data_IF_624223946815
#
_entry.id   IF_624223946815
#
_cell.length_a   1.000
_cell.length_b   1.000
_cell.length_c   1.000
_cell.angle_alpha   90.00
_cell.angle_beta   90.00
_cell.angle_gamma   90.00
#
_symmetry.space_group_name_H-M   'P 1'
#
loop_
_entity.id
_entity.type
_entity.pdbx_description
1 polymer ?
#
# COMPACT_ATOMS: atom_id res chain seq x y z
N UNK A 1 -54.96 -18.74 48.43
CA UNK A 1 -56.19 -19.37 47.46
C UNK A 1 -56.58 -18.40 47.11
N UNK A 2 -56.51 -17.80 45.62
CA UNK A 2 -57.45 -17.75 44.36
C UNK A 2 -58.86 -17.93 44.66
N UNK A 3 -59.39 -16.63 44.66
CA UNK A 3 -59.63 -16.25 43.33
C UNK A 3 -61.28 -16.43 42.75
N UNK A 4 -61.59 -15.59 42.11
CA UNK A 4 -63.15 -15.11 41.14
C UNK A 4 -63.60 -13.91 40.45
N UNK A 5 -62.90 -12.87 40.25
CA UNK A 5 -63.09 -13.55 38.41
C UNK A 5 -64.89 -12.81 38.25
N UNK A 6 -64.52 -11.74 36.79
CA UNK A 6 -65.85 -11.27 35.96
C UNK A 6 -65.71 -10.01 35.55
N UNK A 7 -65.28 -9.31 35.21
CA UNK A 7 -65.77 -8.85 33.99
C UNK A 7 -66.80 -7.67 34.23
N UNK A 8 -66.59 -6.31 33.52
CA UNK A 8 -67.10 -6.09 31.90
C UNK A 8 -66.10 -4.47 31.62
N UNK A 9 -65.85 -4.80 30.14
CA UNK A 9 -66.06 -3.94 28.67
C UNK A 9 -64.78 -2.98 29.35
N UNK A 10 -64.25 -2.81 29.02
CA UNK A 10 -63.14 -1.79 28.18
C UNK A 10 -62.83 -1.77 26.50
N UNK A 11 -63.45 -0.89 25.69
CA UNK A 11 -63.39 -0.87 24.18
C UNK A 11 -61.79 -0.67 24.49
N UNK A 12 -60.80 -1.85 23.27
CA UNK A 12 -59.77 -1.38 23.44
C UNK A 12 -60.16 -1.36 21.69
N UNK A 13 -59.73 0.29 21.38
CA UNK A 13 -59.74 1.11 19.84
C UNK A 13 -58.32 0.16 19.37
N UNK A 14 -58.61 -0.77 18.54
CA UNK A 14 -57.53 -1.35 17.45
C UNK A 14 -56.88 -0.16 17.17
N UNK A 15 -55.56 0.44 17.59
CA UNK A 15 -54.73 1.54 16.84
C UNK A 15 -53.94 0.44 16.35
N UNK A 16 -53.96 0.66 15.22
CA UNK A 16 -53.01 0.06 13.64
C UNK A 16 -51.84 0.96 14.20
N UNK A 17 -50.91 0.79 14.51
CA UNK A 17 -49.70 1.39 14.67
C UNK A 17 -49.00 0.98 13.31
N UNK A 18 -49.19 0.68 12.37
CA UNK A 18 -48.32 0.42 11.51
C UNK A 18 -46.90 1.04 11.33
N UNK A 19 -46.24 0.28 11.93
CA UNK A 19 -44.64 0.50 11.82
C UNK A 19 -43.79 0.28 10.48
N UNK A 20 -44.18 1.11 9.75
CA UNK A 20 -43.13 1.37 8.61
C UNK A 20 -41.80 1.66 9.20
N UNK A 21 -41.44 0.06 8.96
CA UNK A 21 -39.53 0.36 9.02
C UNK A 21 -39.11 0.89 7.78
N UNK A 22 -38.56 2.37 7.47
CA UNK A 22 -37.80 2.21 6.56
C UNK A 22 -37.19 1.81 6.83
N UNK A 23 -36.52 1.04 6.41
CA UNK A 23 -35.02 0.51 6.42
C UNK A 23 -34.34 1.76 5.41
N UNK A 24 -33.69 3.05 6.52
CA UNK A 24 -32.85 3.85 5.86
C UNK A 24 -31.97 2.54 5.44
N UNK A 25 -32.08 2.11 4.27
CA UNK A 25 -30.35 1.97 3.67
C UNK A 25 -29.38 2.72 4.45
N UNK A 26 -28.80 2.65 5.76
CA UNK A 26 -27.31 3.12 6.01
C UNK A 26 -27.12 2.57 5.10
N UNK A 27 -26.40 2.99 3.78
CA UNK A 27 -25.33 2.82 2.56
C UNK A 27 -24.07 2.77 3.87
N UNK A 28 -23.83 2.43 4.17
CA UNK A 28 -22.08 1.48 4.62
C UNK A 28 -21.71 2.34 3.13
N UNK A 29 -20.54 2.89 3.26
CA UNK A 29 -19.95 3.33 2.79
C UNK A 29 -18.89 2.68 2.54
N UNK A 30 -19.11 1.00 1.06
CA UNK A 30 -18.57 0.34 1.26
C UNK A 30 -17.01 1.17 0.19
N UNK A 31 -16.24 1.56 1.12
CA UNK A 31 -14.65 2.05 1.06
C UNK A 31 -13.91 0.64 1.21
N UNK A 32 -14.26 -0.29 0.35
CA UNK A 32 -13.34 -1.03 -0.17
C UNK A 32 -13.38 0.03 -1.29
N UNK A 33 -12.07 1.03 -0.90
CA UNK A 33 -11.31 2.71 -2.30
C UNK A 33 -10.28 1.04 -2.60
N UNK A 34 -10.58 0.53 -4.23
CA UNK A 34 -9.50 -0.39 -4.77
C UNK A 34 -8.37 0.77 -5.11
N UNK A 35 -7.00 0.13 -4.63
CA UNK A 35 -5.47 0.65 -5.24
C UNK A 35 -5.80 0.81 -6.73
N UNK A 36 -5.52 2.37 -7.07
CA UNK A 36 -5.25 2.59 -7.69
C UNK A 36 -4.29 2.25 -8.83
N UNK A 37 -4.58 1.39 -9.94
CA UNK A 37 -3.03 0.56 -10.85
C UNK A 37 -2.87 1.24 -11.97
N UNK A 38 -1.91 0.94 -12.71
CA UNK A 38 -0.97 1.40 -13.60
C UNK A 38 -2.56 1.12 -14.82
N UNK A 39 -2.81 1.73 -15.51
CA UNK A 39 -3.30 1.91 -16.95
C UNK A 39 -3.03 2.57 -18.16
N UNK A 40 -2.89 1.70 -19.24
CA UNK A 40 -3.28 2.68 -20.77
C UNK A 40 -4.10 3.48 -21.02
N UNK A 41 -4.16 4.80 -20.84
CA UNK A 41 -5.61 5.84 -21.32
C UNK A 41 -5.47 5.93 -22.91
N UNK A 42 -4.30 5.64 -23.51
CA UNK A 42 -4.65 6.12 -24.50
C UNK A 42 -5.22 5.13 -25.39
N UNK A 43 -6.08 4.88 -26.42
CA UNK A 43 -6.51 3.57 -27.33
C UNK A 43 -5.42 3.21 -28.32
N UNK A 44 -4.87 4.80 -29.05
CA UNK A 44 -3.71 4.36 -29.88
C UNK A 44 -2.07 3.45 -29.13
N UNK A 45 -2.33 3.38 -27.99
CA UNK A 45 -1.14 2.80 -27.58
C UNK A 45 -1.21 1.86 -25.97
N UNK A 46 -2.31 0.72 -26.32
CA UNK A 46 -3.24 -0.03 -25.66
C UNK A 46 -2.35 -0.59 -25.03
N UNK A 47 -0.97 -1.15 -24.95
CA UNK A 47 -0.29 -2.01 -24.71
C UNK A 47 0.59 -1.70 -23.55
N UNK A 48 0.48 -1.77 -22.32
CA UNK A 48 1.59 -1.69 -21.19
C UNK A 48 2.75 -2.26 -21.25
N UNK A 49 3.96 -1.67 -21.24
CA UNK A 49 5.35 -1.82 -21.52
C UNK A 49 5.68 -1.30 -20.09
N UNK A 50 5.26 -0.81 -18.66
CA UNK A 50 5.62 -0.71 -17.10
C UNK A 50 5.02 0.53 -16.59
N UNK A 51 5.60 0.93 -15.63
CA UNK A 51 4.92 2.19 -14.66
C UNK A 51 5.91 2.36 -13.37
N UNK A 52 6.17 3.30 -12.98
CA UNK A 52 6.87 3.82 -11.89
C UNK A 52 6.53 4.88 -11.30
N UNK A 53 7.02 5.38 -10.04
CA UNK A 53 6.30 6.26 -9.13
C UNK A 53 7.44 7.71 -9.57
N UNK A 54 6.62 8.80 -10.00
CA UNK A 54 7.31 9.82 -10.45
C UNK A 54 7.30 11.00 -9.05
N UNK A 55 5.76 10.75 -8.24
CA UNK A 55 5.80 11.42 -7.24
C UNK A 55 5.20 10.64 -6.28
N UNK A 56 5.21 11.07 -4.84
CA UNK A 56 4.16 10.36 -3.49
C UNK A 56 2.76 10.07 -4.36
N UNK A 57 2.54 11.14 -5.17
CA UNK A 57 0.98 10.74 -5.49
C UNK A 57 1.49 10.80 -6.75
N UNK A 58 1.79 10.20 -7.65
CA UNK A 58 1.53 10.25 -9.28
C UNK A 58 3.00 8.86 -10.10
N UNK A 59 1.94 8.12 -10.61
CA UNK A 59 3.09 7.25 -11.94
C UNK A 59 3.03 7.89 -12.72
N UNK A 60 4.17 7.46 -13.43
CA UNK A 60 4.08 7.19 -14.75
C UNK A 60 4.16 5.84 -15.52
N UNK A 61 3.43 5.51 -16.59
CA UNK A 61 2.62 4.47 -17.65
C UNK A 61 3.67 4.84 -18.27
N UNK A 62 4.17 3.79 -18.60
CA UNK A 62 4.74 3.48 -20.48
C UNK A 62 3.73 2.40 -21.05
N UNK A 63 3.31 2.65 -22.14
CA UNK A 63 2.04 1.94 -23.20
C UNK A 63 3.24 2.28 -24.74
N UNK A 64 2.83 1.46 -25.21
CA UNK A 64 3.28 0.58 -26.51
C UNK A 64 1.67 0.79 -27.74
N UNK A 65 2.09 1.15 -29.04
CA UNK A 65 1.18 0.75 -29.93
C UNK A 65 1.50 -0.58 -31.09
N UNK A 66 0.63 -1.03 -31.61
CA UNK A 66 1.31 -2.24 -32.73
C UNK A 66 2.66 -2.24 -33.24
N UNK A 67 3.06 -0.51 -33.51
CA UNK A 67 4.00 -0.75 -34.34
C UNK A 67 5.20 -0.68 -33.11
N UNK A 68 5.19 -1.03 -31.86
CA UNK A 68 6.28 -0.97 -31.06
C UNK A 68 6.64 0.82 -30.69
N UNK A 69 6.01 1.79 -30.95
CA UNK A 69 6.03 3.45 -30.73
C UNK A 69 5.59 3.30 -29.33
N UNK A 70 6.25 4.20 -28.27
CA UNK A 70 5.98 3.84 -27.30
C UNK A 70 5.58 5.49 -26.83
N UNK A 71 5.10 5.59 -25.88
CA UNK A 71 4.14 6.93 -25.03
C UNK A 71 3.96 7.06 -23.79
N UNK A 72 4.36 8.05 -22.80
CA UNK A 72 4.35 7.97 -21.51
C UNK A 72 2.95 9.12 -20.59
N UNK A 73 2.28 8.39 -20.06
CA UNK A 73 1.83 9.27 -19.54
C UNK A 73 1.28 8.94 -17.96
N UNK A 74 1.08 10.50 -17.25
CA UNK A 74 1.25 10.59 -15.74
C UNK A 74 0.18 10.11 -15.10
N UNK A 75 -0.53 8.98 -14.28
CA UNK A 75 -1.51 8.89 -13.44
C UNK A 75 -1.60 9.50 -12.50
N UNK A 76 -2.43 10.50 -11.98
CA UNK A 76 -2.57 10.80 -10.00
C UNK A 76 -3.03 8.96 -9.50
N UNK A 77 -2.59 9.01 -8.53
CA UNK A 77 -2.93 8.36 -7.72
C UNK A 77 -4.25 9.17 -6.64
N UNK A 78 -4.82 8.36 -5.83
CA UNK A 78 -6.65 8.97 -5.61
C UNK A 78 -6.24 9.43 -4.05
N UNK A 79 -7.18 10.48 -3.81
CA UNK A 79 -6.73 11.21 -2.40
C UNK A 79 -6.57 10.09 -1.26
N UNK A 80 -5.39 10.22 -0.62
CA UNK A 80 -5.08 9.24 0.38
C UNK A 80 -4.20 7.79 0.01
N UNK A 81 -3.79 7.75 -1.19
CA UNK A 81 -2.88 7.17 -1.54
C UNK A 81 -1.67 7.53 -1.73
N UNK A 82 -0.48 6.34 -2.08
CA UNK A 82 0.79 6.95 -1.99
C UNK A 82 1.14 5.70 -3.09
N UNK A 83 2.24 6.38 -4.08
CA UNK A 83 2.71 5.00 -5.45
C UNK A 83 4.02 4.22 -4.57
N UNK A 84 3.60 3.48 -5.03
CA UNK A 84 5.42 2.13 -4.38
C UNK A 84 5.70 1.54 -5.68
N UNK A 85 6.46 1.43 -6.09
CA UNK A 85 7.16 0.59 -6.85
C UNK A 85 6.89 -0.83 -6.66
N UNK A 86 6.76 -1.33 -7.78
CA UNK A 86 6.97 -3.07 -7.31
C UNK A 86 7.36 -3.68 -8.92
N UNK A 87 7.38 -5.06 -8.76
CA UNK A 87 7.80 -5.98 -10.04
C UNK A 87 6.50 -7.19 -10.37
N UNK A 88 6.53 -7.17 -11.59
CA UNK A 88 5.79 -7.94 -11.97
C UNK A 88 6.06 -9.17 -12.45
N UNK A 89 5.67 -10.56 -12.50
CA UNK A 89 5.75 -11.52 -12.84
C UNK A 89 7.17 -12.18 -13.66
N UNK A 90 7.32 -11.52 -14.85
CA UNK A 90 8.11 -10.89 -16.11
C UNK A 90 8.84 -10.43 -15.54
N UNK A 91 9.02 -9.74 -14.23
CA UNK A 91 10.33 -8.51 -14.03
C UNK A 91 9.85 -6.85 -14.68
N UNK A 92 8.88 -6.78 -15.04
CA UNK A 92 8.32 -5.69 -15.25
C UNK A 92 7.85 -4.53 -14.60
N UNK A 93 8.65 -3.59 -14.26
CA UNK A 93 8.09 -2.59 -13.61
C UNK A 93 7.43 -2.09 -13.15
N UNK A 94 6.48 -2.06 -12.25
CA UNK A 94 5.35 -1.28 -11.88
C UNK A 94 4.90 -1.03 -11.07
N UNK A 95 4.16 0.28 -10.69
CA UNK A 95 3.75 1.08 -9.83
C UNK A 95 2.11 0.76 -10.09
N UNK A 96 2.00 1.28 -8.16
CA UNK A 96 0.64 0.85 -8.17
C UNK A 96 0.34 2.17 -6.67
N UNK A 97 -1.10 2.45 -6.64
CA UNK A 97 -1.11 3.43 -5.64
C UNK A 97 -1.54 3.02 -4.41
N UNK A 98 -1.51 2.87 -3.18
CA UNK A 98 -2.05 2.03 -2.33
C UNK A 98 -2.29 3.07 -0.69
N UNK A 99 -3.48 2.74 -0.51
CA UNK A 99 -4.04 3.69 0.58
C UNK A 99 -2.87 3.97 1.56
N UNK A 100 -2.42 5.11 2.06
CA UNK A 100 -1.61 5.13 3.25
C UNK A 100 -2.02 4.44 4.23
N UNK A 101 -2.74 4.24 4.83
CA UNK A 101 -3.73 3.25 6.31
C UNK A 101 -3.42 1.74 6.09
N UNK A 102 -2.48 1.38 4.56
CA UNK A 102 -2.05 0.13 4.67
C UNK A 102 -0.50 0.01 4.14
N UNK A 103 0.10 1.16 4.09
CA UNK A 103 1.38 1.18 4.10
C UNK A 103 2.05 1.13 4.94
N UNK A 104 3.21 0.39 4.98
CA UNK A 104 4.52 0.38 6.22
C UNK A 104 5.55 1.99 6.17
N UNK A 105 5.75 2.58 7.10
CA UNK A 105 6.30 4.04 6.35
C UNK A 105 7.12 4.42 8.11
N UNK A 106 8.21 4.78 8.32
CA UNK A 106 9.25 5.56 8.56
C UNK A 106 10.10 6.07 8.00
N UNK A 107 10.88 7.11 8.92
CA UNK A 107 11.68 7.98 8.65
C UNK A 107 13.30 8.23 9.15
N UNK A 108 14.10 8.82 8.57
CA UNK A 108 15.82 8.74 9.41
C UNK A 108 15.14 9.76 10.35
N UNK A 109 14.44 10.77 10.39
CA UNK A 109 14.29 11.95 11.47
C UNK A 109 15.50 12.82 11.41
N UNK A 110 16.13 13.35 10.50
CA UNK A 110 17.48 14.37 9.93
C UNK A 110 18.62 13.42 10.32
N UNK A 111 18.51 12.29 10.92
CA UNK A 111 19.39 12.13 11.60
C UNK A 111 20.32 10.93 9.43
N UNK A 112 21.77 10.61 10.00
CA UNK A 112 22.68 9.71 8.67
C UNK A 112 22.87 8.63 9.46
N UNK A 113 21.87 8.14 10.12
CA UNK A 113 22.10 6.94 10.61
C UNK A 113 21.16 5.59 10.17
N UNK A 114 21.41 4.25 10.00
CA UNK A 114 21.05 3.16 9.24
C UNK A 114 19.84 3.00 10.44
N UNK A 115 18.27 3.23 9.87
CA UNK A 115 16.96 3.37 10.16
C UNK A 115 16.49 2.00 9.74
N UNK A 116 15.91 1.02 10.35
CA UNK A 116 14.52 -0.06 10.23
C UNK A 116 13.46 0.00 10.50
N UNK A 117 12.93 -0.35 9.36
CA UNK A 117 11.12 -0.45 9.43
C UNK A 117 11.18 -1.13 10.49
N UNK A 118 9.42 -1.13 11.03
CA UNK A 118 8.58 -2.37 11.64
C UNK A 118 8.68 -3.65 10.90
N UNK A 119 7.49 -3.95 10.62
CA UNK A 119 7.47 -5.67 10.33
C UNK A 119 6.08 -5.35 9.17
N UNK A 120 6.45 -6.39 8.57
CA UNK A 120 5.34 -6.77 7.34
C UNK A 120 4.91 -7.89 7.17
N UNK A 121 3.91 -8.62 7.18
CA UNK A 121 3.94 -9.64 6.80
C UNK A 121 2.20 -10.30 6.23
N UNK A 122 2.01 -11.42 5.90
CA UNK A 122 0.65 -11.95 5.58
C UNK A 122 0.22 -12.82 7.24
N UNK A 123 -0.58 -12.85 8.01
CA UNK A 123 -1.60 -13.82 8.31
C UNK A 123 -2.45 -14.97 7.81
N UNK A 124 -2.19 -14.64 7.02
CA UNK A 124 -3.55 -15.96 6.20
C UNK A 124 -3.15 -16.37 5.07
N UNK A 125 -3.41 -17.01 3.90
CA UNK A 125 -3.19 -17.78 2.28
C UNK A 125 -2.58 -18.52 2.89
N UNK A 126 -1.68 -19.04 1.42
CA UNK A 126 -1.01 -20.51 0.74
C UNK A 126 0.25 -19.95 1.34
N UNK A 127 1.28 -20.93 1.68
CA UNK A 127 2.22 -21.13 1.92
C UNK A 127 3.31 -21.36 0.23
N UNK A 128 4.61 -20.66 0.57
CA UNK A 128 5.05 -21.09 -0.78
C UNK A 128 5.01 -19.97 -1.96
N UNK A 129 4.47 -19.44 -1.58
CA UNK A 129 4.10 -18.76 -3.34
C UNK A 129 4.69 -17.47 -2.75
N UNK A 130 4.85 -16.83 -4.08
CA UNK A 130 5.40 -15.32 -4.49
C UNK A 130 4.93 -13.97 -4.00
N UNK A 131 5.61 -13.26 -3.95
CA UNK A 131 5.14 -11.73 -3.27
C UNK A 131 5.94 -10.81 -3.71
N UNK A 132 5.56 -9.68 -4.60
CA UNK A 132 6.19 -8.64 -4.61
C UNK A 132 6.28 -7.82 -3.83
N UNK A 133 7.83 -7.15 -3.52
CA UNK A 133 7.79 -6.10 -2.56
C UNK A 133 8.24 -4.90 -3.28
N UNK A 134 7.69 -3.96 -2.37
CA UNK A 134 8.29 -2.40 -3.05
C UNK A 134 8.51 -1.56 -2.30
N UNK A 135 9.50 -1.02 -2.11
CA UNK A 135 9.72 0.29 -1.08
C UNK A 135 10.10 1.54 -1.85
N UNK A 136 9.44 2.75 -1.50
CA UNK A 136 9.92 3.70 -2.11
C UNK A 136 10.51 4.86 -1.06
N UNK A 137 11.80 6.08 -1.33
CA UNK A 137 11.95 7.36 -0.44
C UNK A 137 11.66 8.30 -1.17
N UNK A 138 10.63 8.59 -0.11
CA UNK A 138 10.24 10.67 -1.03
C UNK A 138 11.03 11.65 0.24
N UNK A 139 11.65 12.52 -0.09
CA UNK A 139 11.22 14.08 0.91
C UNK A 139 10.06 14.52 1.74
N UNK A 140 10.23 15.17 2.03
CA UNK A 140 9.30 16.05 2.45
C UNK A 140 7.97 16.80 1.78
N UNK A 141 8.60 17.04 0.51
CA UNK A 141 7.52 17.28 -0.42
C UNK A 141 7.16 16.24 -1.92
N UNK A 142 7.35 15.21 -1.49
CA UNK A 142 6.34 13.96 -1.79
C UNK A 142 7.62 13.95 -3.23
N UNK A 143 8.93 14.65 -3.40
CA UNK A 143 9.62 14.29 -4.67
C UNK A 143 10.40 12.63 -4.47
N UNK A 144 10.56 11.85 -5.09
CA UNK A 144 11.75 10.54 -4.74
C UNK A 144 13.37 11.57 -3.97
N UNK A 145 13.77 10.99 -2.99
CA UNK A 145 14.41 10.86 -2.98
C UNK A 145 15.79 9.86 -2.50
N UNK A 146 16.75 10.12 -3.33
CA UNK A 146 17.86 9.17 -3.55
C UNK A 146 18.19 8.47 -2.14
N UNK A 147 18.16 7.63 -1.77
CA UNK A 147 19.33 7.13 -0.50
C UNK A 147 20.53 6.39 -0.76
N UNK A 148 21.11 6.25 0.28
CA UNK A 148 22.60 5.84 0.48
C UNK A 148 22.52 3.93 0.05
N UNK A 149 21.78 3.49 0.95
CA UNK A 149 21.59 1.94 1.22
C UNK A 149 20.21 1.57 1.23
N UNK A 150 19.82 0.82 0.67
CA UNK A 150 18.40 0.22 1.14
C UNK A 150 18.59 -1.65 0.79
N UNK A 151 18.32 -1.99 2.00
CA UNK A 151 18.02 -3.85 2.51
C UNK A 151 17.06 -4.35 3.12
N UNK A 152 16.50 -5.29 1.98
CA UNK A 152 15.49 -6.03 2.01
C UNK A 152 16.01 -6.98 2.80
N UNK A 153 14.64 -7.70 3.79
CA UNK A 153 15.22 -9.03 4.44
C UNK A 153 13.74 -9.81 4.68
N UNK A 154 14.04 -11.42 4.83
CA UNK A 154 13.17 -11.95 4.96
C UNK A 154 13.75 -13.01 6.19
N UNK A 155 12.51 -12.77 7.10
CA UNK A 155 12.91 -13.66 8.20
C UNK A 155 14.92 -13.18 8.75
N UNK A 156 15.21 -11.94 8.90
CA UNK A 156 16.17 -11.88 9.64
C UNK A 156 17.24 -12.11 8.29
N UNK A 157 17.15 -12.64 7.11
CA UNK A 157 18.25 -12.85 5.62
C UNK A 157 17.88 -11.90 5.32
N UNK A 158 19.09 -11.30 4.74
CA UNK A 158 19.05 -10.42 3.47
C UNK A 158 18.46 -10.94 2.56
N UNK A 159 17.66 -10.61 1.22
CA UNK A 159 16.98 -10.94 0.05
C UNK A 159 17.39 -10.14 -0.82
N UNK A 160 17.72 -8.70 -0.75
CA UNK A 160 18.49 -7.97 -1.86
C UNK A 160 19.22 -6.68 -1.03
N UNK A 161 19.90 -5.93 -1.66
CA UNK A 161 20.20 -4.46 -1.47
C UNK A 161 20.20 -3.58 -2.41
N UNK A 162 20.05 -2.51 -2.94
CA UNK A 162 20.36 -1.45 -3.79
C UNK A 162 20.69 0.38 -3.04
N UNK A 163 21.96 0.73 -3.70
CA UNK A 163 22.62 1.64 -3.68
C UNK A 163 22.66 3.02 -4.32
N UNK A 164 22.36 3.93 -4.02
CA UNK A 164 22.23 5.33 -4.65
C UNK A 164 20.86 5.02 -5.28
N UNK A 165 19.82 4.88 -5.14
CA UNK A 165 18.40 4.85 -5.70
C UNK A 165 17.51 5.18 -4.29
N UNK A 166 16.23 5.44 -4.93
CA UNK A 166 14.92 5.80 -4.28
C UNK A 166 13.89 4.58 -3.79
N UNK A 167 14.12 3.79 -4.64
CA UNK A 167 13.32 2.45 -4.78
C UNK A 167 14.31 1.34 -4.07
N UNK A 168 13.41 0.38 -4.01
CA UNK A 168 13.75 -0.76 -4.10
C UNK A 168 12.63 -1.83 -4.49
N UNK A 169 12.81 -3.13 -5.10
CA UNK A 169 11.78 -3.63 -5.89
C UNK A 169 12.02 -5.04 -5.92
N UNK A 170 11.40 -6.18 -5.41
CA UNK A 170 11.79 -7.38 -5.41
C UNK A 170 10.86 -8.36 -5.28
N UNK A 171 10.88 -9.34 -6.39
CA UNK A 171 10.42 -10.95 -6.07
C UNK A 171 10.50 -11.96 -5.47
N UNK A 172 9.89 -11.88 -4.16
CA UNK A 172 10.79 -12.66 -3.36
C UNK A 172 9.90 -13.94 -3.61
N UNK A 173 10.60 -15.21 -4.15
CA UNK A 173 9.89 -16.90 -3.67
C UNK A 173 9.86 -17.77 -2.74
N UNK A 174 8.91 -18.65 -2.65
CA UNK A 174 8.87 -19.37 -1.16
C UNK A 174 8.47 -18.62 -0.07
N UNK A 175 7.63 -17.44 -0.02
CA UNK A 175 7.17 -17.34 1.16
C UNK A 175 6.25 -17.77 1.68
N UNK A 176 6.34 -17.74 3.07
CA UNK A 176 5.30 -18.70 4.00
C UNK A 176 4.89 -17.60 4.74
N UNK A 177 3.52 -17.65 4.81
CA UNK A 177 2.73 -17.26 6.02
C UNK A 177 3.21 -17.28 7.29
N UNK A 178 3.12 -15.83 7.99
CA UNK A 178 3.79 -15.21 9.24
C UNK A 178 5.73 -15.01 8.80
N UNK A 179 6.11 -15.32 7.70
CA UNK A 179 7.21 -15.10 7.35
C UNK A 179 7.60 -12.90 7.44
N UNK A 180 8.38 -12.86 8.25
CA UNK A 180 8.58 -11.30 8.20
C UNK A 180 9.19 -10.61 7.43
N UNK A 181 8.78 -9.58 6.89
CA UNK A 181 9.75 -8.89 6.00
C UNK A 181 9.65 -7.57 6.70
N UNK A 182 11.47 -7.43 6.83
CA UNK A 182 11.87 -5.87 7.30
C UNK A 182 13.02 -5.06 6.05
N UNK A 183 12.78 -4.09 6.32
CA UNK A 183 13.57 -2.77 5.74
C UNK A 183 14.29 -2.00 6.24
N UNK A 184 15.73 -1.81 5.56
CA UNK A 184 16.63 -0.98 6.58
C UNK A 184 16.95 0.02 5.03
N UNK A 185 17.40 1.52 6.00
CA UNK A 185 17.66 1.97 4.87
C UNK A 185 18.77 3.10 5.04
N UNK A 186 19.98 3.74 5.15
CA UNK A 186 20.71 4.46 4.94
C UNK A 186 20.60 5.79 3.98
N UNK A 187 20.43 7.04 4.73
CA UNK A 187 20.33 8.42 3.92
C UNK A 187 21.29 8.77 3.90
N UNK A 188 21.72 9.85 2.54
CA UNK A 188 22.41 10.28 2.21
C UNK A 188 22.74 11.50 2.87
N UNK A 189 24.01 12.13 2.76
CA UNK A 189 24.80 12.77 3.95
C UNK A 189 24.17 14.28 3.07
N UNK A 190 23.79 15.12 4.37
CA UNK A 190 23.03 16.74 3.25
C UNK A 190 23.91 17.65 4.06
N UNK A 191 24.66 17.52 4.68
CA UNK A 191 26.03 18.73 5.01
C UNK A 191 27.30 17.89 5.13
N UNK A 192 28.45 18.25 4.16
CA UNK A 192 29.60 17.49 4.37
C UNK A 192 30.40 17.93 5.33
N UNK A 193 30.36 19.20 6.19
CA UNK A 193 30.84 19.74 7.41
C UNK A 193 30.13 18.91 8.65
N UNK A 194 28.76 18.33 8.59
CA UNK A 194 28.55 17.89 9.81
C UNK A 194 27.46 16.54 9.61
N UNK A 195 28.41 15.43 8.92
CA UNK A 195 28.12 14.18 8.62
C UNK A 195 27.03 13.44 9.53
N UNK A 196 26.43 13.70 10.57
CA UNK A 196 25.38 13.36 11.54
C UNK A 196 24.28 13.98 11.10
N UNK A 197 24.45 14.83 10.10
CA UNK A 197 22.87 15.25 9.32
C UNK A 197 22.39 14.77 7.81
N UNK A 198 21.35 14.17 7.32
CA UNK A 198 21.27 13.77 6.32
C UNK A 198 19.54 14.31 6.03
N UNK A 199 19.82 14.81 4.50
CA UNK A 199 18.13 15.32 3.86
C UNK A 199 16.75 14.29 4.69
N UNK A 200 15.81 14.56 5.33
CA UNK A 200 14.77 14.28 5.55
C UNK A 200 14.20 13.26 4.72
N UNK A 201 14.02 11.70 4.78
CA UNK A 201 13.79 11.01 4.13
C UNK A 201 12.67 9.80 4.96
N UNK A 202 11.49 10.05 3.81
CA UNK A 202 10.78 9.14 4.66
C UNK A 202 10.21 7.77 3.42
N UNK A 203 10.81 6.98 3.92
CA UNK A 203 9.84 5.63 3.21
C UNK A 203 9.14 5.00 3.53
N UNK A 204 8.17 4.64 2.27
CA UNK A 204 7.16 3.71 2.25
C UNK A 204 7.11 2.92 1.63
N UNK A 205 6.72 1.23 2.38
CA UNK A 205 6.60 0.03 2.08
C UNK A 205 5.70 -0.61 1.72
N UNK A 206 5.39 -1.64 1.11
CA UNK A 206 4.41 -2.47 1.32
C UNK A 206 4.76 -3.86 0.23
N UNK A 207 4.54 -5.26 0.76
CA UNK A 207 4.58 -6.35 0.46
C UNK A 207 2.60 -6.80 -0.69
N UNK A 208 3.05 -7.58 -1.66
CA UNK A 208 1.60 -7.64 -2.56
C UNK A 208 1.63 -9.32 -2.80
N UNK A 209 0.63 -10.26 -2.79
CA UNK A 209 1.28 -11.39 -3.66
C UNK A 209 1.24 -11.32 -5.06
N UNK A 210 2.31 -12.05 -5.59
CA UNK A 210 2.47 -11.81 -6.84
C UNK A 210 1.12 -12.13 -8.05
N UNK A 211 0.64 -13.47 -7.51
CA UNK A 211 -0.82 -13.54 -8.24
C UNK A 211 -2.15 -12.68 -7.72
N UNK A 212 -1.54 -11.29 -6.97
CA UNK A 212 -2.59 -10.70 -6.71
C UNK A 212 -2.63 -9.21 -7.71
N UNK A 213 -1.57 -8.94 -8.54
CA UNK A 213 -0.92 -7.86 -9.38
C UNK A 213 -0.43 -8.97 -10.97
N UNK A 214 -0.91 -7.97 -11.79
CA UNK A 214 -0.71 -8.68 -13.46
C UNK A 214 -1.65 -9.73 -13.80
N UNK A 215 -2.37 -9.12 -15.09
CA UNK A 215 -3.33 -10.05 -15.82
C UNK A 215 -3.74 -8.63 -16.49
N UNK A 216 -4.53 -8.97 -17.87
CA UNK A 216 -5.31 -7.84 -18.90
C UNK A 216 -6.77 -7.42 -18.10
N UNK A 217 -7.00 -7.83 -16.81
CA UNK A 217 -8.30 -7.19 -15.99
C UNK A 217 -7.85 -6.99 -14.54
N UNK A 218 -6.48 -6.31 -13.74
CA UNK A 218 -6.29 -6.30 -12.98
C UNK A 218 -7.13 -5.87 -11.83
N UNK A 219 -7.56 -6.31 -11.33
CA UNK A 219 -7.85 -6.08 -9.56
C UNK A 219 -7.56 -6.54 -8.92
N UNK A 220 -6.83 -6.15 -7.97
CA UNK A 220 -6.01 -6.72 -6.84
C UNK A 220 -7.31 -7.06 -5.77
N UNK A 221 -7.42 -8.32 -5.55
CA UNK A 221 -8.10 -8.53 -4.28
C UNK A 221 -7.03 -9.62 -3.76
N UNK A 222 -6.13 -8.40 -3.03
CA UNK A 222 -4.83 -8.76 -2.30
C UNK A 222 -5.87 -8.91 -0.48
N UNK A 223 -5.29 -9.99 -0.46
CA UNK A 223 -5.56 -10.51 1.20
C UNK A 223 -4.49 -9.29 2.38
N UNK A 224 -4.66 -7.95 2.26
CA UNK A 224 -3.93 -7.11 3.27
C UNK A 224 -3.13 -7.86 4.27
N UNK A 225 -1.48 -7.34 3.87
CA UNK A 225 -0.60 -7.63 5.14
C UNK A 225 -0.78 -7.05 6.08
N UNK A 226 -0.48 -7.61 7.28
CA UNK A 226 -0.46 -7.13 8.74
C UNK A 226 1.03 -6.52 8.74
N UNK A 227 0.59 -5.21 9.08
CA UNK A 227 1.66 -4.10 9.54
C UNK A 227 1.64 -3.79 10.94
N UNK A 228 3.04 -4.06 11.37
CA UNK A 228 3.61 -3.61 12.76
C UNK A 228 4.91 -2.49 12.48
N UNK A 229 4.43 -1.23 13.20
CA UNK A 229 5.38 -0.29 13.36
C UNK A 229 6.41 -0.53 14.17
N UNK A 230 7.64 0.03 14.00
CA UNK A 230 8.54 0.48 15.42
C UNK A 230 7.84 1.47 15.81
N UNK A 231 7.57 1.62 16.84
CA UNK A 231 7.20 3.20 17.25
C UNK A 231 8.51 3.81 17.56
N UNK A 232 9.11 4.36 16.99
CA UNK A 232 10.29 5.31 17.15
C UNK A 232 9.62 6.29 16.56
N UNK A 233 8.33 6.95 17.01
CA UNK A 233 8.52 8.16 16.92
C UNK A 233 9.13 8.85 17.74
N UNK A 234 10.20 9.28 16.98
CA UNK A 234 10.56 10.59 17.77
C UNK A 234 9.95 11.90 17.62
N UNK A 235 9.45 11.55 18.82
CA UNK A 235 7.95 13.24 18.83
C UNK A 235 9.51 14.20 19.22
N UNK A 236 9.41 15.33 17.77
CA UNK A 236 9.82 16.31 18.17
C UNK A 236 9.15 17.71 19.44
N UNK A 237 9.35 17.66 20.42
CA UNK A 237 8.70 18.77 21.45
C UNK A 237 8.96 20.13 20.16
#
# INVERSE_FOLDING_TARGET
>A
MRTLSAQFFKICTFFLVVIITTTAGVSIPSISKRETVAKCPDPNYPVFVGSFCKTLQTMTVECKNGNNVRASHDQQCNQGENCIDFLLSDEVPFAMCIPVSKLLHWTNGNYNDKVCSGTIRFDSGTNGESISIGLNTYDTNGNPIQVFDVVGRVNNNQIGEVKNQHNYSQIYRQYNVHDIVTFCFIPGISDPNNPEYANKAIAYAYIVRLSSIGGKDVQVTDIEPVISQNNTLYIEN
#
